data_IF_421013358790
#
_entry.id   IF_421013358790
#
_cell.length_a   1.000
_cell.length_b   1.000
_cell.length_c   1.000
_cell.angle_alpha   90.00
_cell.angle_beta   90.00
_cell.angle_gamma   90.00
#
_symmetry.space_group_name_H-M   'P 1'
#
loop_
_entity.id
_entity.type
_entity.pdbx_description
1 polymer ?
#
# COMPACT_ATOMS: atom_id res chain seq x y z
N UNK A 1 1.93 5.06 -8.75
CA UNK A 1 2.65 4.10 -7.56
C UNK A 1 1.53 3.55 -6.73
N UNK A 2 0.64 3.74 -5.59
CA UNK A 2 0.03 3.81 -4.99
C UNK A 2 -0.96 2.56 -5.27
N UNK A 3 -1.47 2.32 -6.23
CA UNK A 3 -1.78 1.11 -6.50
C UNK A 3 -1.05 -0.36 -6.35
N UNK A 4 0.08 -0.44 -6.84
CA UNK A 4 1.12 -1.28 -6.83
C UNK A 4 1.55 -1.91 -5.29
N UNK A 5 1.69 -0.74 -4.18
CA UNK A 5 1.72 -1.39 -3.07
C UNK A 5 0.56 -2.23 -2.79
N UNK A 6 -0.52 -1.89 -2.87
CA UNK A 6 -1.87 -2.37 -2.86
C UNK A 6 -1.91 -4.23 -3.26
N UNK A 7 -1.25 -4.28 -4.00
CA UNK A 7 -1.16 -5.85 -4.20
C UNK A 7 -0.14 -6.98 -3.48
N UNK A 8 0.86 -5.98 -2.97
CA UNK A 8 1.50 -6.99 -2.40
C UNK A 8 1.20 -7.59 -0.57
N UNK A 9 0.35 -6.48 -0.30
CA UNK A 9 -0.15 -6.83 1.27
C UNK A 9 -2.11 -7.82 0.92
N UNK A 10 -2.55 -7.69 -0.17
CA UNK A 10 -3.24 -8.86 -1.13
C UNK A 10 -2.31 -9.79 -1.45
N UNK A 11 -1.82 -10.11 -2.20
CA UNK A 11 -0.87 -11.07 -2.19
C UNK A 11 -0.63 -11.99 -0.99
N UNK A 12 -0.07 -11.38 -0.41
CA UNK A 12 -0.01 -11.93 1.49
C UNK A 12 -0.94 -12.63 2.43
N UNK A 13 -2.64 -11.78 1.92
CA UNK A 13 -3.49 -12.20 2.72
C UNK A 13 -4.04 -13.80 1.67
N UNK A 14 -4.14 -13.72 0.72
CA UNK A 14 -4.20 -14.89 -0.51
C UNK A 14 -3.75 -15.66 -0.37
N UNK A 15 -2.04 -15.82 0.04
CA UNK A 15 -0.99 -16.89 0.50
C UNK A 15 -1.53 -17.26 1.88
N UNK A 16 -1.62 -16.36 2.64
CA UNK A 16 -2.12 -16.80 4.40
C UNK A 16 -3.89 -17.88 4.50
N UNK A 17 -4.57 -17.11 3.52
CA UNK A 17 -5.83 -17.57 3.83
C UNK A 17 -5.74 -19.43 3.11
N UNK A 18 -4.96 -19.67 1.94
CA UNK A 18 -4.82 -20.75 1.25
C UNK A 18 -4.51 -21.52 2.67
N UNK A 19 -3.97 -21.37 3.69
CA UNK A 19 -3.81 -22.35 4.83
C UNK A 19 -4.83 -22.87 5.63
N UNK A 20 -6.06 -22.29 5.22
CA UNK A 20 -7.49 -22.71 5.77
C UNK A 20 -8.21 -23.32 4.86
N UNK A 21 -8.54 -24.20 4.13
CA UNK A 21 -9.23 -25.31 3.42
C UNK A 21 -9.97 -25.82 4.30
N UNK A 22 -11.46 -25.76 4.84
CA UNK A 22 -12.49 -26.41 5.74
C UNK A 22 -13.75 -27.05 4.96
N UNK A 23 -14.08 -28.12 4.81
CA UNK A 23 -14.93 -29.04 4.62
C UNK A 23 -15.70 -28.44 4.54
N UNK A 24 -17.18 -28.88 4.07
CA UNK A 24 -18.39 -28.43 4.40
C UNK A 24 -19.11 -28.60 5.84
N UNK A 25 -18.57 -29.29 6.62
CA UNK A 25 -19.26 -28.85 8.04
C UNK A 25 -18.36 -28.67 9.31
N UNK A 26 -17.11 -27.62 8.44
CA UNK A 26 -16.07 -26.92 8.89
C UNK A 26 -14.88 -27.41 9.42
N UNK A 27 -14.55 -28.88 9.19
CA UNK A 27 -13.19 -29.76 9.12
C UNK A 27 -12.24 -29.14 8.46
N UNK A 28 -10.88 -28.84 8.85
CA UNK A 28 -10.18 -28.77 8.50
C UNK A 28 -9.60 -29.78 7.82
N UNK A 29 -9.71 -29.58 5.97
CA UNK A 29 -8.77 -30.78 5.34
C UNK A 29 -7.66 -31.14 5.57
N UNK A 30 -7.01 -31.54 6.26
CA UNK A 30 -5.90 -32.49 6.14
C UNK A 30 -5.76 -33.69 5.50
N UNK A 31 -4.92 -33.99 4.71
CA UNK A 31 -4.23 -34.78 4.01
C UNK A 31 -3.00 -34.45 3.27
N UNK A 32 -2.19 -33.26 2.98
CA UNK A 32 -1.31 -32.16 2.95
C UNK A 32 -1.13 -30.96 3.76
N UNK A 33 -0.12 -31.54 4.84
CA UNK A 33 0.57 -30.33 5.32
C UNK A 33 1.14 -29.75 4.57
N UNK A 34 0.95 -28.61 3.67
CA UNK A 34 1.57 -27.40 3.22
C UNK A 34 2.32 -27.26 4.32
N UNK A 35 3.72 -27.07 3.86
CA UNK A 35 4.77 -26.14 5.78
C UNK A 35 5.25 -25.07 5.10
N UNK A 36 5.46 -24.74 3.57
CA UNK A 36 5.83 -23.76 2.93
C UNK A 36 6.12 -23.07 1.57
N UNK A 37 5.22 -22.19 1.08
CA UNK A 37 4.96 -21.67 -0.15
C UNK A 37 5.99 -21.12 -0.49
N UNK A 38 6.77 -21.34 -1.59
CA UNK A 38 7.72 -20.22 -2.20
C UNK A 38 7.60 -20.03 -3.46
N UNK A 39 8.12 -18.92 -3.99
CA UNK A 39 7.86 -18.44 -5.36
C UNK A 39 6.36 -18.38 -5.97
N UNK A 40 5.70 -17.51 -5.28
CA UNK A 40 4.24 -17.63 -6.32
C UNK A 40 4.59 -16.63 -7.37
N UNK A 41 3.82 -17.35 -8.82
CA UNK A 41 4.82 -16.38 -9.79
C UNK A 41 3.05 -17.06 -11.35
N UNK A 42 2.91 -15.59 -11.81
CA UNK A 42 1.86 -15.71 -12.96
C UNK A 42 2.37 -15.94 -14.01
N UNK A 43 2.18 -17.30 -14.95
CA UNK A 43 2.20 -17.65 -15.81
C UNK A 43 0.77 -17.32 -16.53
N UNK A 44 0.53 -16.15 -17.72
CA UNK A 44 -0.72 -16.21 -18.59
C UNK A 44 -1.66 -15.96 -16.82
N UNK A 45 -2.77 -16.84 -17.49
CA UNK A 45 -3.96 -16.66 -16.38
C UNK A 45 -3.59 -17.97 -15.37
N UNK A 46 -2.73 -18.27 -14.76
CA UNK A 46 -2.56 -19.26 -14.11
C UNK A 46 -1.77 -19.14 -12.85
N UNK A 47 -2.03 -19.05 -11.97
CA UNK A 47 -1.07 -18.90 -11.01
C UNK A 47 -0.40 -19.81 -10.59
N UNK A 48 0.60 -20.04 -10.42
CA UNK A 48 1.85 -21.15 -9.96
C UNK A 48 2.85 -21.03 -8.98
N UNK A 49 2.50 -22.24 -7.68
CA UNK A 49 3.41 -21.81 -6.60
C UNK A 49 4.29 -23.29 -6.57
N UNK A 50 5.41 -22.84 -6.23
CA UNK A 50 6.13 -24.10 -5.66
C UNK A 50 5.76 -24.15 -4.08
N UNK A 51 5.37 -25.47 -4.24
CA UNK A 51 4.76 -25.36 -2.02
C UNK A 51 6.17 -26.60 -1.92
N UNK A 52 6.14 -26.75 -0.48
CA UNK A 52 6.92 -27.76 -0.45
C UNK A 52 5.83 -28.48 1.41
N UNK A 53 6.17 -29.71 0.63
CA UNK A 53 5.21 -30.87 1.48
C UNK A 53 6.13 -31.88 2.75
N UNK A 54 5.50 -32.18 3.87
CA UNK A 54 6.33 -32.99 4.42
C UNK A 54 7.02 -34.66 4.18
N UNK A 55 6.27 -35.21 3.02
CA UNK A 55 6.62 -36.30 2.12
C UNK A 55 7.34 -35.81 0.29
N UNK A 56 7.64 -34.74 -0.45
CA UNK A 56 8.20 -35.08 -1.16
C UNK A 56 9.28 -33.75 -1.70
N UNK A 57 9.76 -33.71 -2.55
CA UNK A 57 10.35 -32.37 -2.66
C UNK A 57 10.18 -31.75 -3.77
N UNK A 58 9.89 -30.09 -3.44
CA UNK A 58 8.84 -29.08 -4.77
C UNK A 58 8.76 -29.98 -5.76
N UNK A 59 7.57 -30.02 -5.75
CA UNK A 59 7.07 -30.05 -7.69
C UNK A 59 6.40 -28.62 -7.99
N UNK A 60 6.32 -28.33 -8.90
CA UNK A 60 5.63 -27.06 -9.96
C UNK A 60 3.77 -27.66 -9.87
N UNK A 61 3.29 -27.42 -9.21
CA UNK A 61 1.41 -27.69 -9.21
C UNK A 61 1.14 -26.56 -9.73
N UNK A 62 0.33 -26.71 -10.81
CA UNK A 62 -0.82 -25.90 -11.52
C UNK A 62 -1.85 -26.01 -10.89
N UNK A 63 -2.26 -25.32 -10.46
CA UNK A 63 -3.41 -25.33 -8.76
C UNK A 63 -4.87 -24.27 -10.10
N UNK A 64 -4.73 -23.26 -10.57
CA UNK A 64 -5.96 -22.71 -11.25
C UNK A 64 -5.66 -22.28 -12.64
N UNK A 65 -6.81 -22.47 -13.48
CA UNK A 65 -7.20 -21.48 -14.56
C UNK A 65 -8.04 -20.15 -14.19
N UNK A 66 -7.91 -19.12 -14.36
CA UNK A 66 -8.72 -17.91 -13.61
C UNK A 66 -10.26 -17.95 -14.34
N UNK A 67 -10.50 -18.27 -15.08
CA UNK A 67 -12.00 -18.54 -15.29
C UNK A 67 -12.79 -19.70 -14.43
N UNK A 68 -12.09 -20.89 -14.48
CA UNK A 68 -12.62 -21.50 -13.34
C UNK A 68 -12.40 -21.59 -11.60
N UNK A 69 -11.40 -20.15 -11.65
CA UNK A 69 -11.69 -19.64 -10.21
C UNK A 69 -12.81 -18.88 -9.71
N UNK A 70 -12.51 -17.99 -10.48
CA UNK A 70 -13.78 -16.80 -10.36
C UNK A 70 -14.77 -17.99 -10.39
N UNK A 71 -15.45 -18.64 -11.45
CA UNK A 71 -16.49 -19.66 -11.35
C UNK A 71 -16.71 -20.27 -9.84
N UNK A 72 -15.66 -20.80 -9.75
CA UNK A 72 -15.99 -21.18 -8.21
C UNK A 72 -16.26 -20.56 -6.83
N UNK A 73 -15.42 -19.38 -7.12
CA UNK A 73 -15.57 -17.96 -6.39
C UNK A 73 -16.83 -17.66 -6.30
N UNK A 74 -17.35 -17.42 -7.30
CA UNK A 74 -19.20 -16.88 -7.33
C UNK A 74 -19.94 -17.80 -6.86
N UNK A 75 -19.79 -19.44 -7.26
CA UNK A 75 -20.43 -20.55 -6.40
C UNK A 75 -20.25 -20.24 -5.28
N UNK A 76 -18.95 -20.19 -4.25
CA UNK A 76 -18.34 -19.87 -2.48
C UNK A 76 -19.08 -19.00 -2.53
N UNK A 77 -19.49 -17.81 -2.81
CA UNK A 77 -19.86 -16.32 -2.13
C UNK A 77 -21.07 -16.37 -2.31
N UNK A 78 -22.03 -16.87 -3.27
CA UNK A 78 -23.48 -16.69 -3.46
C UNK A 78 -23.74 -18.11 -1.86
N UNK A 79 -23.43 -18.94 -1.35
CA UNK A 79 -23.39 -19.21 -0.50
C UNK A 79 -23.43 -18.26 0.73
N UNK A 80 -22.65 -17.51 0.43
CA UNK A 80 -22.81 -16.48 2.16
C UNK A 80 -21.54 -16.60 2.47
N UNK A 81 -20.49 -17.07 1.97
CA UNK A 81 -18.98 -16.58 2.19
C UNK A 81 -18.46 -15.74 2.10
N UNK A 82 -18.38 -14.88 2.85
CA UNK A 82 -17.82 -13.65 3.09
C UNK A 82 -16.71 -13.79 2.46
N UNK A 83 -15.54 -14.18 2.66
CA UNK A 83 -14.39 -14.01 2.54
C UNK A 83 -14.13 -14.18 0.58
N UNK A 84 -14.93 -15.24 -0.06
CA UNK A 84 -14.82 -15.30 -1.52
C UNK A 84 -15.48 -14.41 -1.75
N UNK A 85 -17.00 -13.70 -1.29
CA UNK A 85 -17.38 -12.16 -1.76
C UNK A 85 -16.26 -11.41 -1.44
N UNK A 86 -15.44 -11.17 -0.67
CA UNK A 86 -14.57 -10.23 -0.67
C UNK A 86 -13.38 -9.98 -1.86
N UNK A 87 -12.82 -11.62 -2.00
CA UNK A 87 -12.15 -11.48 -3.45
C UNK A 87 -12.82 -11.69 -4.33
N UNK A 88 -14.08 -11.82 -4.26
CA UNK A 88 -14.86 -11.97 -6.17
C UNK A 88 -14.80 -10.04 -6.65
N UNK A 89 -14.94 -9.45 -4.72
CA UNK A 89 -15.12 -7.86 -5.02
C UNK A 89 -13.78 -7.20 -5.38
N UNK A 90 -12.85 -7.72 -4.91
CA UNK A 90 -11.30 -7.46 -5.27
C UNK A 90 -11.49 -7.56 -6.56
N UNK A 91 -11.31 -8.68 -7.14
CA UNK A 91 -10.64 -9.55 -8.16
C UNK A 91 -11.72 -8.42 -9.37
N UNK A 92 -12.88 -8.23 -9.36
CA UNK A 92 -13.41 -7.60 -10.24
C UNK A 92 -13.15 -5.90 -10.02
N UNK A 93 -12.87 -5.37 -9.02
CA UNK A 93 -12.01 -3.93 -8.90
C UNK A 93 -10.52 -3.53 -9.50
N UNK A 94 -10.17 -4.57 -9.25
CA UNK A 94 -8.56 -4.64 -10.08
C UNK A 94 -8.36 -4.83 -11.36
N UNK A 95 -9.27 -5.76 -12.17
CA UNK A 95 -9.20 -6.30 -13.57
C UNK A 95 -8.13 -6.47 -14.00
N UNK A 96 -6.98 -7.09 -13.22
CA UNK A 96 -5.71 -7.82 -13.97
C UNK A 96 -5.35 -8.74 -14.96
N UNK A 97 -6.60 -9.68 -14.67
CA UNK A 97 -6.89 -10.74 -15.63
C UNK A 97 -8.15 -10.94 -15.88
N UNK A 98 -9.06 -10.42 -15.56
CA UNK A 98 -10.24 -10.35 -16.05
C UNK A 98 -10.75 -8.63 -16.52
N UNK A 99 -11.46 -8.67 -17.27
CA UNK A 99 -12.05 -7.02 -17.30
C UNK A 99 -12.64 -6.45 -15.80
N UNK A 100 -11.89 -5.10 -15.48
CA UNK A 100 -12.73 -4.40 -14.94
C UNK A 100 -13.90 -4.35 -14.25
N UNK A 101 -14.75 -4.25 -13.44
CA UNK A 101 -16.23 -4.31 -13.70
C UNK A 101 -16.87 -4.13 -11.77
N UNK A 102 -16.75 -2.43 -11.77
CA UNK A 102 -17.23 -1.66 -10.67
C UNK A 102 -18.56 -2.03 -10.05
N UNK A 103 -19.40 -2.68 -10.71
CA UNK A 103 -20.96 -3.05 -10.52
C UNK A 103 -20.84 -4.05 -9.91
N UNK A 104 -20.29 -5.25 -10.54
CA UNK A 104 -19.87 -6.74 -9.79
C UNK A 104 -19.11 -6.25 -8.49
N UNK A 105 -17.71 -5.66 -8.81
CA UNK A 105 -17.10 -5.84 -7.62
C UNK A 105 -17.69 -4.75 -6.03
N UNK A 106 -18.64 -3.75 -6.32
CA UNK A 106 -19.67 -3.20 -5.37
C UNK A 106 -20.23 -3.67 -4.66
N UNK A 107 -20.96 -4.74 -5.54
CA UNK A 107 -21.76 -6.25 -5.29
C UNK A 107 -21.65 -6.63 -4.16
N UNK A 108 -20.33 -7.40 -4.50
CA UNK A 108 -19.92 -8.41 -3.91
C UNK A 108 -19.03 -7.49 -2.73
N UNK A 109 -18.11 -6.78 -2.61
CA UNK A 109 -17.67 -6.08 -1.71
C UNK A 109 -18.89 -5.47 -0.23
N UNK A 110 -20.00 -4.88 -1.08
CA UNK A 110 -21.38 -5.06 0.21
C UNK A 110 -21.91 -6.05 1.08
N UNK A 111 -21.74 -7.27 -0.01
CA UNK A 111 -22.17 -8.11 0.82
C UNK A 111 -20.89 -8.57 1.89
N UNK A 112 -19.81 -8.48 1.75
CA UNK A 112 -18.65 -9.22 2.12
C UNK A 112 -18.74 -8.42 3.66
N UNK A 113 -19.11 -6.59 3.10
CA UNK A 113 -18.71 -5.45 4.29
C UNK A 113 -20.00 -6.11 5.03
N UNK A 114 -20.90 -6.09 4.93
CA UNK A 114 -22.11 -6.18 5.95
C UNK A 114 -22.22 -7.88 6.78
N UNK A 115 -21.30 -8.92 6.48
CA UNK A 115 -21.41 -9.73 6.78
C UNK A 115 -20.83 -10.09 8.06
N UNK A 116 -21.05 -11.29 9.34
CA UNK A 116 -20.93 -11.33 10.25
C UNK A 116 -19.49 -11.39 10.89
N UNK A 117 -18.76 -11.04 10.09
CA UNK A 117 -17.19 -11.63 10.50
C UNK A 117 -16.60 -10.07 10.68
N UNK A 118 -15.33 -10.51 11.51
CA UNK A 118 -14.35 -9.28 12.18
C UNK A 118 -13.55 -8.81 11.25
N UNK A 119 -13.11 -9.50 9.96
CA UNK A 119 -12.42 -9.56 8.93
C UNK A 119 -12.90 -8.63 7.93
N UNK A 120 -14.18 -7.86 8.00
CA UNK A 120 -14.95 -7.28 7.17
C UNK A 120 -14.37 -5.91 6.68
N UNK A 121 -13.77 -5.42 8.17
CA UNK A 121 -12.68 -4.23 7.29
C UNK A 121 -12.02 -3.81 6.13
N UNK A 122 -11.25 -4.84 5.64
CA UNK A 122 -11.22 -4.83 4.28
C UNK A 122 -11.68 -4.95 3.32
N UNK A 123 -13.04 -5.61 3.47
CA UNK A 123 -13.89 -5.33 2.30
C UNK A 123 -14.68 -4.03 2.65
N UNK A 124 -14.70 -3.73 3.60
CA UNK A 124 -15.28 -1.89 3.86
C UNK A 124 -13.97 -0.80 3.14
N UNK A 125 -12.86 -1.58 3.39
CA UNK A 125 -11.31 -0.18 3.01
C UNK A 125 -11.74 -0.53 1.71
N UNK A 126 -12.13 -1.67 1.05
CA UNK A 126 -11.75 -1.97 -0.57
C UNK A 126 -12.90 -1.14 -1.17
N UNK A 127 -14.45 -1.07 -0.39
CA UNK A 127 -15.27 -0.61 -1.36
C UNK A 127 -15.48 1.20 -0.74
N UNK A 128 -14.98 1.14 -0.05
CA UNK A 128 -14.63 3.18 0.12
C UNK A 128 -13.77 3.58 -1.18
N UNK A 129 -12.58 2.61 -1.37
CA UNK A 129 -11.58 2.66 -2.43
C UNK A 129 -12.18 2.73 -3.79
N UNK A 130 -13.15 1.95 -3.92
CA UNK A 130 -13.97 2.04 -4.81
C UNK A 130 -14.86 2.96 -5.34
N UNK A 131 -15.67 3.55 -4.43
CA UNK A 131 -16.79 5.08 -4.34
C UNK A 131 -15.28 6.18 -4.08
N UNK A 132 -14.31 6.48 -3.86
CA UNK A 132 -13.27 7.11 -4.06
C UNK A 132 -12.82 6.88 -5.63
N UNK A 133 -13.01 5.97 -6.20
CA UNK A 133 -12.61 5.90 -8.25
C UNK A 133 -13.59 6.05 -8.60
N UNK A 134 -14.44 6.15 -7.97
CA UNK A 134 -16.22 6.66 -8.58
C UNK A 134 -16.50 7.79 -8.37
N UNK A 135 -15.67 8.67 -7.89
CA UNK A 135 -15.73 10.25 -7.54
C UNK A 135 -16.69 10.35 -6.26
N UNK A 136 -17.42 9.32 -5.93
CA UNK A 136 -18.47 9.20 -4.37
C UNK A 136 -17.96 9.64 -3.30
N UNK A 137 -17.07 10.58 -2.92
CA UNK A 137 -16.25 10.94 -1.50
C UNK A 137 -17.59 10.63 -0.35
N UNK A 138 -18.34 11.24 -0.60
CA UNK A 138 -19.44 10.85 0.96
C UNK A 138 -19.92 9.24 1.21
N UNK A 139 -19.83 8.52 0.23
CA UNK A 139 -19.31 7.25 0.19
C UNK A 139 -18.06 6.69 0.54
N UNK A 140 -17.39 7.11 -0.20
CA UNK A 140 -15.97 6.34 0.23
C UNK A 140 -15.88 7.22 2.14
N UNK A 141 -15.84 8.48 2.65
CA UNK A 141 -15.52 8.21 3.84
C UNK A 141 -16.37 7.67 4.59
N UNK A 142 -17.63 7.06 4.17
CA UNK A 142 -18.66 6.59 5.40
C UNK A 142 -17.83 5.20 5.23
N UNK A 143 -17.29 4.33 4.21
CA UNK A 143 -16.55 3.24 4.39
C UNK A 143 -15.66 2.82 5.09
N UNK A 144 -14.98 4.04 4.92
CA UNK A 144 -13.50 4.36 5.64
C UNK A 144 -13.85 4.51 6.96
N UNK A 145 -14.66 5.39 7.46
CA UNK A 145 -14.86 5.69 8.70
C UNK A 145 -15.15 4.12 9.48
N UNK A 146 -16.45 3.50 8.69
CA UNK A 146 -16.88 2.22 9.23
C UNK A 146 -15.95 1.03 9.80
N UNK A 147 -14.50 1.07 8.33
CA UNK A 147 -13.03 0.34 8.79
C UNK A 147 -12.62 0.73 9.60
N UNK A 148 -12.13 1.75 10.02
CA UNK A 148 -11.20 2.72 10.75
C UNK A 148 -11.56 2.80 12.26
N UNK A 149 -13.15 2.85 12.97
CA UNK A 149 -13.90 2.23 13.98
C UNK A 149 -13.03 0.72 14.56
N UNK A 150 -12.43 0.00 14.24
CA UNK A 150 -11.82 -1.32 14.88
C UNK A 150 -10.55 -1.21 14.84
N UNK A 151 -9.40 -0.38 14.37
CA UNK A 151 -8.40 -0.04 14.64
C UNK A 151 -8.17 -0.62 13.32
N UNK A 152 -8.37 -0.81 11.91
CA UNK A 152 -8.10 -0.83 10.67
C UNK A 152 -7.35 0.18 10.49
N UNK A 153 -6.05 0.24 11.03
CA UNK A 153 -4.78 1.35 10.37
C UNK A 153 -4.89 1.71 9.09
N UNK A 154 -5.40 0.84 7.62
CA UNK A 154 -4.94 0.99 6.16
C UNK A 154 -6.39 1.94 5.91
N UNK A 155 -6.95 2.13 6.44
CA UNK A 155 -8.88 2.79 6.20
C UNK A 155 -8.02 3.86 6.68
N UNK A 156 -7.77 4.04 8.31
CA UNK A 156 -7.26 5.22 9.08
C UNK A 156 -6.27 6.29 8.04
N UNK A 157 -5.96 5.18 7.38
CA UNK A 157 -4.43 6.14 6.38
C UNK A 157 -5.27 6.66 5.54
N UNK A 158 -6.38 5.81 4.92
CA UNK A 158 -6.25 6.03 3.28
C UNK A 158 -8.18 7.43 3.50
N UNK A 159 -8.32 7.14 4.53
CA UNK A 159 -9.13 8.43 4.99
C UNK A 159 -8.50 9.48 5.59
N UNK A 160 -7.16 9.64 5.98
CA UNK A 160 -6.38 10.60 6.24
C UNK A 160 -5.75 11.31 4.70
N UNK A 161 -5.13 10.56 3.92
CA UNK A 161 -5.56 10.69 2.08
C UNK A 161 -6.43 11.56 1.86
N UNK A 162 -7.59 10.89 2.01
CA UNK A 162 -8.99 11.42 1.53
C UNK A 162 -8.78 12.77 1.59
N UNK A 163 -9.00 12.89 3.18
CA UNK A 163 -9.22 14.24 3.67
C UNK A 163 -7.64 15.51 3.18
N UNK A 164 -6.70 15.21 3.18
CA UNK A 164 -5.74 15.64 2.22
C UNK A 164 -5.84 16.24 1.16
N UNK A 165 -6.35 15.22 0.05
CA UNK A 165 -6.87 15.75 -1.35
C UNK A 165 -7.58 16.54 -1.61
N UNK A 166 -8.74 16.79 -0.33
CA UNK A 166 -9.70 17.41 -0.40
C UNK A 166 -9.40 19.00 0.12
N UNK A 167 -8.11 18.93 0.86
CA UNK A 167 -7.19 20.21 1.77
C UNK A 167 -8.04 20.50 3.04
N UNK A 168 -8.52 19.43 3.52
CA UNK A 168 -9.05 19.13 4.66
C UNK A 168 -7.76 18.54 5.93
N UNK A 169 -6.99 19.32 6.14
CA UNK A 169 -5.30 19.11 6.48
C UNK A 169 -5.90 18.75 8.29
N UNK A 170 -6.58 19.51 8.74
CA UNK A 170 -6.70 19.19 10.31
C UNK A 170 -7.58 17.60 10.57
N UNK A 171 -8.57 17.38 9.53
CA UNK A 171 -8.98 15.65 9.54
C UNK A 171 -7.85 14.97 9.03
N UNK A 172 -7.32 15.37 7.95
CA UNK A 172 -6.18 14.14 7.43
C UNK A 172 -5.01 14.11 9.18
N UNK A 173 -4.98 15.17 9.75
CA UNK A 173 -4.38 15.21 10.87
C UNK A 173 -4.49 14.44 11.63
N UNK A 174 -5.56 14.62 12.10
CA UNK A 174 -6.59 13.52 13.26
C UNK A 174 -6.34 12.06 13.10
N UNK A 175 -6.98 11.71 11.63
CA UNK A 175 -6.86 10.11 11.06
C UNK A 175 -5.37 9.38 10.97
N UNK A 176 -4.55 10.74 10.96
CA UNK A 176 -2.90 9.87 10.34
C UNK A 176 -2.53 10.01 11.94
N UNK A 177 -3.05 10.97 13.36
CA UNK A 177 -2.74 10.74 15.01
C UNK A 177 -3.09 9.43 14.91
N UNK A 178 -4.64 8.88 14.92
CA UNK A 178 -5.11 7.75 15.31
C UNK A 178 -3.94 6.47 14.60
N UNK A 179 -3.86 6.57 13.22
CA UNK A 179 -3.21 5.43 13.11
C UNK A 179 -1.42 5.46 13.31
N UNK A 180 -0.81 6.64 13.51
CA UNK A 180 0.34 6.85 14.63
C UNK A 180 0.57 6.15 15.99
N UNK A 181 -0.72 6.18 16.72
CA UNK A 181 -0.66 5.86 18.28
C UNK A 181 -0.99 4.27 17.95
N UNK A 182 -1.57 3.70 16.82
CA UNK A 182 -1.65 2.08 16.86
C UNK A 182 -0.15 1.29 16.45
N UNK A 183 0.56 2.45 16.35
CA UNK A 183 2.32 2.01 15.47
C UNK A 183 2.76 2.17 14.69
N UNK A 184 1.48 2.52 13.41
CA UNK A 184 1.79 2.48 12.05
C UNK A 184 2.94 3.13 11.90
N UNK A 185 4.00 3.06 10.98
CA UNK A 185 4.93 3.80 11.01
C UNK A 185 4.54 4.61 9.16
N UNK A 186 3.55 4.13 8.98
CA UNK A 186 2.99 5.37 7.76
C UNK A 186 2.23 6.62 7.72
N UNK A 187 1.51 6.13 8.90
CA UNK A 187 0.59 7.09 9.65
C UNK A 187 1.56 7.71 10.38
N UNK A 188 2.46 7.78 10.91
CA UNK A 188 3.69 8.66 11.69
C UNK A 188 4.47 9.27 10.62
N UNK A 189 4.32 8.84 9.16
CA UNK A 189 4.77 9.32 8.48
C UNK A 189 4.19 10.39 7.67
N UNK A 190 2.89 10.19 7.67
CA UNK A 190 1.83 11.25 6.74
C UNK A 190 1.80 12.20 8.11
N UNK A 191 1.59 12.07 9.07
CA UNK A 191 0.80 12.87 10.21
C UNK A 191 2.16 13.71 10.05
N UNK A 192 3.61 13.30 9.95
CA UNK A 192 4.75 14.32 9.97
C UNK A 192 4.70 15.39 8.56
N UNK A 193 4.29 14.94 7.44
CA UNK A 193 4.30 15.75 6.67
C UNK A 193 3.45 16.88 6.86
N UNK A 194 1.33 15.88 7.31
CA UNK A 194 0.85 17.45 7.33
C UNK A 194 1.25 18.63 8.66
N UNK A 195 1.73 17.89 9.70
CA UNK A 195 1.66 18.99 10.71
C UNK A 195 2.81 20.11 9.72
N UNK A 196 3.48 19.42 9.08
CA UNK A 196 4.12 20.73 8.37
C UNK A 196 3.50 21.74 7.60
N UNK A 197 2.46 20.79 6.99
CA UNK A 197 2.14 21.72 5.80
C UNK A 197 0.67 22.51 6.69
N UNK A 198 0.07 21.85 7.83
CA UNK A 198 -0.33 22.41 8.48
C UNK A 198 -0.03 24.07 9.23
N UNK A 199 1.25 23.86 9.72
CA UNK A 199 1.70 24.79 10.60
C UNK A 199 3.30 24.47 10.60
N UNK A 200 4.60 25.49 9.91
CA UNK A 200 5.49 24.65 9.76
C UNK A 200 6.39 25.30 10.78
N UNK A 201 5.80 25.84 11.98
CA UNK A 201 6.56 25.96 13.34
C UNK A 201 6.91 24.33 14.13
N UNK A 202 6.22 23.31 13.53
CA UNK A 202 6.26 22.27 14.04
C UNK A 202 7.69 20.63 13.10
N UNK A 203 7.90 21.85 12.46
CA UNK A 203 9.17 21.05 11.68
C UNK A 203 10.02 20.27 11.85
N UNK A 204 10.20 20.36 13.66
CA UNK A 204 11.32 19.27 14.26
C UNK A 204 10.19 17.84 14.78
N UNK A 205 8.81 18.30 15.04
CA UNK A 205 7.89 17.30 15.29
C UNK A 205 7.78 16.28 13.83
N UNK A 206 7.46 17.03 13.21
CA UNK A 206 7.65 16.45 11.56
C UNK A 206 8.91 15.55 11.14
N UNK A 207 9.88 16.26 11.58
CA UNK A 207 10.98 14.97 10.92
C UNK A 207 11.35 13.74 12.07
N UNK A 208 10.92 14.42 13.52
CA UNK A 208 11.07 13.22 14.86
C UNK A 208 9.74 11.99 14.21
N UNK A 209 8.79 12.51 13.69
CA UNK A 209 7.86 11.27 13.23
C UNK A 209 8.72 10.45 11.96
N UNK A 210 9.11 11.42 11.04
CA UNK A 210 9.86 10.62 9.87
C UNK A 210 11.18 9.72 10.46
N UNK A 211 11.68 10.38 11.59
CA UNK A 211 12.89 9.41 12.00
C UNK A 211 12.55 8.12 12.62
N UNK A 212 11.00 8.09 13.40
CA UNK A 212 10.70 7.38 13.79
C UNK A 212 9.48 6.34 12.84
N UNK A 213 8.93 6.82 11.81
CA UNK A 213 8.11 6.01 10.95
C UNK A 213 9.51 4.90 10.27
N UNK A 214 10.77 5.23 9.81
CA UNK A 214 11.80 4.50 9.39
C UNK A 214 11.85 3.38 10.49
N UNK A 215 11.57 3.64 12.17
CA UNK A 215 12.12 2.35 12.58
C UNK A 215 11.06 1.75 13.29
N UNK A 216 9.62 1.73 12.22
CA UNK A 216 8.40 1.11 13.32
C UNK A 216 8.38 -0.40 12.40
N UNK A 217 7.80 -0.81 13.92
CA UNK A 217 7.94 -2.73 13.75
C UNK A 217 6.67 -3.54 13.08
N UNK A 218 5.86 -2.33 12.62
CA UNK A 218 4.69 -2.19 11.92
C UNK A 218 4.52 -2.14 10.25
N UNK A 219 4.92 -3.36 9.64
CA UNK A 219 5.49 -3.24 8.14
C UNK A 219 5.05 -2.08 7.62
N UNK A 220 6.23 -1.20 7.26
CA UNK A 220 5.91 0.33 6.70
C UNK A 220 5.16 -0.07 5.45
N UNK A 221 4.47 0.80 4.85
CA UNK A 221 4.10 0.65 3.41
C UNK A 221 4.82 1.55 2.63
N UNK A 222 5.79 2.75 3.43
CA UNK A 222 6.69 3.37 2.91
C UNK A 222 8.05 3.23 2.93
N UNK A 223 8.63 2.92 1.77
CA UNK A 223 10.47 2.25 1.66
C UNK A 223 11.04 3.77 1.97
N UNK A 224 12.29 3.26 2.47
CA UNK A 224 13.20 4.11 3.13
C UNK A 224 13.53 5.26 2.42
N UNK A 225 13.62 4.85 0.75
CA UNK A 225 14.39 6.28 0.32
C UNK A 225 13.04 7.66 -0.09
N UNK A 226 11.85 7.16 0.37
CA UNK A 226 10.21 7.85 0.52
C UNK A 226 10.77 9.16 1.71
N UNK A 227 11.08 8.44 3.06
CA UNK A 227 11.40 8.72 4.17
C UNK A 227 12.77 10.17 3.86
N UNK A 228 13.59 9.25 3.58
CA UNK A 228 15.06 10.57 3.23
C UNK A 228 14.62 11.34 2.37
N UNK A 229 13.80 11.28 1.19
CA UNK A 229 13.64 12.08 0.23
C UNK A 229 12.64 13.37 1.25
N UNK A 230 12.26 13.04 2.05
CA UNK A 230 11.28 14.10 2.37
C UNK A 230 11.42 14.94 3.45
N UNK A 231 12.53 14.06 4.37
CA UNK A 231 13.49 14.46 5.47
C UNK A 231 14.84 15.79 4.29
N UNK A 232 15.09 15.72 3.13
CA UNK A 232 16.16 16.37 2.84
C UNK A 232 15.14 17.55 1.68
N UNK A 233 14.03 17.01 1.76
CA UNK A 233 13.29 18.28 0.95
C UNK A 233 13.20 19.31 2.36
N UNK A 234 12.71 18.58 3.56
CA UNK A 234 12.53 19.90 4.94
C UNK A 234 13.72 20.22 5.31
N UNK A 235 14.94 19.58 5.46
CA UNK A 235 16.58 20.45 4.96
C UNK A 235 16.37 21.38 4.08
N UNK A 236 16.17 21.39 2.69
CA UNK A 236 16.03 22.33 1.94
C UNK A 236 15.49 23.39 2.13
N UNK A 237 14.33 23.59 2.69
CA UNK A 237 13.18 24.71 2.19
C UNK A 237 13.04 24.90 3.79
N UNK A 238 12.79 24.51 4.50
CA UNK A 238 12.77 25.07 5.48
C UNK A 238 13.29 25.51 6.45
N UNK A 239 12.88 27.37 6.75
CA UNK A 239 13.89 28.12 6.83
C UNK A 239 14.62 28.20 7.99
N UNK A 240 14.33 27.62 9.20
CA UNK A 240 14.77 27.35 10.43
C UNK A 240 15.58 26.33 10.63
N UNK A 241 15.43 25.29 9.85
CA UNK A 241 16.74 23.92 10.16
C UNK A 241 17.68 24.02 8.67
N UNK A 242 17.48 24.48 7.34
CA UNK A 242 17.55 24.79 5.77
C UNK A 242 19.50 24.31 6.00
N UNK A 243 19.73 23.58 5.54
CA UNK A 243 21.08 22.81 5.75
C UNK A 243 21.04 22.31 4.13
N UNK A 244 21.75 22.53 3.39
CA UNK A 244 22.03 22.26 1.58
C UNK A 244 22.76 21.20 1.80
N UNK A 245 23.70 20.86 2.71
CA UNK A 245 24.52 19.56 2.78
C UNK A 245 23.86 18.33 2.98
N UNK A 246 23.11 18.56 4.14
CA UNK A 246 22.46 17.73 4.82
C UNK A 246 21.20 16.88 3.98
N UNK A 247 20.95 17.79 3.49
CA UNK A 247 19.57 17.92 2.15
C UNK A 247 20.27 17.09 1.00
N UNK A 248 21.04 17.26 0.40
CA UNK A 248 22.34 16.20 -0.49
C UNK A 248 22.63 14.89 0.05
N UNK A 249 22.75 14.66 1.21
CA UNK A 249 23.35 13.46 1.91
C UNK A 249 22.24 12.73 1.66
N UNK A 250 20.80 13.48 2.54
CA UNK A 250 19.79 12.29 2.29
C UNK A 250 19.17 12.22 0.95
N UNK A 251 19.08 13.28 0.19
CA UNK A 251 18.90 12.98 -0.93
C UNK A 251 19.49 12.06 -2.25
N UNK A 252 21.34 11.80 -1.68
CA UNK A 252 21.68 10.74 -2.62
C UNK A 252 21.86 9.74 -1.77
N UNK A 253 21.78 9.59 -0.57
CA UNK A 253 21.21 8.28 0.10
C UNK A 253 19.53 7.83 -1.27
N UNK A 254 18.55 8.32 -0.97
CA UNK A 254 17.36 8.25 -1.69
C UNK A 254 17.54 7.92 -3.24
N UNK A 255 18.33 8.61 -3.56
CA UNK A 255 18.79 8.63 -4.78
C UNK A 255 19.06 7.08 -5.58
N UNK A 256 20.24 6.66 -4.46
CA UNK A 256 20.82 5.40 -4.75
C UNK A 256 19.89 4.35 -4.37
N UNK A 257 18.86 4.31 -3.83
CA UNK A 257 17.94 3.31 -3.62
C UNK A 257 16.68 3.65 -4.23
N UNK A 258 17.31 4.22 -5.72
CA UNK A 258 16.48 4.24 -6.77
C UNK A 258 15.23 5.48 -7.13
N UNK A 259 15.22 6.14 -5.96
CA UNK A 259 13.95 6.94 -5.92
C UNK A 259 14.32 8.44 -6.86
N UNK A 260 13.32 8.37 -7.91
CA UNK A 260 13.82 9.18 -9.06
C UNK A 260 13.25 10.35 -8.93
N UNK A 261 12.86 11.10 -7.86
CA UNK A 261 12.69 12.36 -7.38
C UNK A 261 13.61 12.88 -7.10
N UNK A 262 14.10 12.30 -5.60
CA UNK A 262 15.40 12.67 -5.34
C UNK A 262 16.74 12.28 -6.64
N UNK A 263 17.00 11.31 -7.68
CA UNK A 263 17.62 11.72 -9.24
C UNK A 263 17.41 13.11 -9.56
N UNK A 264 15.99 13.25 -9.89
CA UNK A 264 15.92 14.72 -10.60
C UNK A 264 16.56 15.74 -9.47
N UNK A 265 16.06 16.03 -8.77
CA UNK A 265 16.29 16.81 -7.70
C UNK A 265 17.26 17.37 -7.26
N UNK A 266 18.30 16.10 -7.25
CA UNK A 266 19.79 16.12 -7.70
C UNK A 266 20.66 16.95 -8.52
N UNK A 267 20.00 16.55 -9.84
CA UNK A 267 20.28 17.07 -11.12
C UNK A 267 20.34 18.35 -10.78
N UNK A 268 18.93 19.28 -10.85
CA UNK A 268 18.25 20.39 -10.10
C UNK A 268 19.39 21.01 -9.66
N UNK A 269 19.94 20.50 -8.38
CA UNK A 269 20.24 21.27 -6.91
C UNK A 269 21.94 21.35 -7.93
N UNK A 270 22.41 20.39 -8.34
CA UNK A 270 24.18 20.28 -9.34
C UNK A 270 24.32 21.29 -10.10
N UNK A 271 23.05 21.71 -11.34
CA UNK A 271 22.64 22.57 -12.11
C UNK A 271 22.57 24.10 -11.82
N UNK A 272 21.97 24.48 -10.66
CA UNK A 272 21.70 25.61 -10.36
C UNK A 272 22.09 26.45 -9.06
N UNK A 273 22.44 25.21 -8.57
CA UNK A 273 23.42 25.97 -6.55
C UNK A 273 24.60 26.41 -6.82
N UNK A 274 24.62 27.38 -7.02
CA UNK A 274 25.82 28.27 -7.02
C UNK A 274 27.01 27.03 -5.81
N UNK A 275 26.29 26.93 -5.25
CA UNK A 275 27.62 26.59 -4.22
C UNK A 275 27.99 25.31 -4.02
N UNK A 276 27.28 24.23 -4.89
CA UNK A 276 27.22 22.76 -5.00
C UNK A 276 27.85 22.87 -6.57
N UNK A 277 27.46 23.33 -7.35
CA UNK A 277 27.25 23.37 -9.24
C UNK A 277 28.48 22.60 -9.20
N UNK A 278 27.88 21.41 -9.81
CA UNK A 278 28.71 20.24 -10.86
C UNK A 278 27.72 19.67 -11.98
N UNK A 279 28.24 20.09 -13.14
CA UNK A 279 27.37 20.03 -14.20
C UNK A 279 27.50 18.19 -14.59
N UNK A 280 28.56 17.87 -14.09
CA UNK A 280 29.06 16.38 -14.55
C UNK A 280 27.87 15.08 -13.78
N UNK A 281 28.01 15.90 -12.50
CA UNK A 281 26.86 15.19 -11.41
C UNK A 281 25.52 15.48 -11.90
N UNK A 282 25.17 16.74 -12.00
CA UNK A 282 24.07 17.33 -12.44
C UNK A 282 23.17 16.18 -13.55
N UNK A 283 24.20 16.21 -14.79
CA UNK A 283 23.65 15.25 -15.94
C UNK A 283 24.18 13.41 -15.56
N UNK A 284 24.93 13.37 -14.35
CA UNK A 284 24.63 11.81 -14.09
C UNK A 284 23.70 11.40 -13.64
N UNK A 285 22.58 12.31 -12.59
CA UNK A 285 21.18 12.47 -11.83
C UNK A 285 20.43 12.23 -12.52
N UNK A 286 20.38 13.21 -13.96
CA UNK A 286 19.18 13.01 -14.59
C UNK A 286 19.58 12.25 -15.94
N UNK A 287 20.14 11.46 -16.05
CA UNK A 287 20.19 10.49 -16.61
C UNK A 287 19.83 8.96 -15.76
N UNK A 288 20.27 8.96 -14.43
CA UNK A 288 19.39 7.94 -13.63
C UNK A 288 18.06 7.82 -14.10
N UNK A 289 17.88 9.15 -13.26
CA UNK A 289 16.16 9.62 -13.40
C UNK A 289 15.44 9.10 -14.92
N UNK A 290 15.71 9.55 -16.16
CA UNK A 290 15.21 9.51 -17.07
C UNK A 290 15.33 7.83 -17.68
N UNK A 291 16.44 6.91 -17.31
CA UNK A 291 16.65 6.10 -17.48
C UNK A 291 15.35 4.62 -16.78
N UNK A 292 14.43 5.18 -16.04
CA UNK A 292 13.37 5.00 -14.79
C UNK A 292 12.51 5.48 -15.28
N UNK A 293 11.99 6.86 -15.72
CA UNK A 293 11.00 7.36 -16.08
C UNK A 293 10.38 6.84 -17.39
N UNK A 294 11.16 6.24 -18.17
CA UNK A 294 10.69 5.88 -19.94
C UNK A 294 10.14 4.27 -19.88
N UNK A 295 9.27 3.96 -18.77
CA UNK A 295 9.00 2.68 -18.56
C UNK A 295 7.37 2.55 -18.45
#
# INVERSE_FOLDING_TARGET
>A
MYKILFYIGVAFIVVSLFMYSMDKKNRILSESKVTKIENVRLEGNKLIYKIKNNTSPYKDKLYFSLPNHVNNLENIASQGDVIAQAELGYIYYVGKDIPVNYEKAEYWLKKSANGNLLVNHQSKNLLAALYEDKGDINSAIFWYEKAAENDFIDSQINLGLLYEKQEQLEDAKKWYEVAANLGSGSGMYNLGLVLYKINNENVNKSIELLLKSKNSNVLPLMDEKEIEYSLGWLYLNDNKIRDLNKAIELFESSAQKGFIESQFLLGEIYETNHQVRDLQKSQYWYSEAAKQGNK
#
